data_IF_199582556607
#
_entry.id   IF_199582556607
#
_cell.length_a   1.000
_cell.length_b   1.000
_cell.length_c   1.000
_cell.angle_alpha   90.00
_cell.angle_beta   90.00
_cell.angle_gamma   90.00
#
_symmetry.space_group_name_H-M   'P 1'
#
loop_
_entity.id
_entity.type
_entity.pdbx_description
1 polymer ?
#
# COMPACT_ATOMS: atom_id res chain seq x y z
N UNK A 1 -35.62 32.96 32.49
CA UNK A 1 -35.34 32.49 30.93
C UNK A 1 -34.33 32.64 30.37
N UNK A 2 -33.33 33.49 30.51
CA UNK A 2 -31.94 33.86 30.00
C UNK A 2 -31.02 32.72 30.42
N UNK A 3 -31.00 32.35 31.63
CA UNK A 3 -29.65 31.29 32.07
C UNK A 3 -30.47 29.79 31.59
N UNK A 4 -31.26 29.55 31.10
CA UNK A 4 -31.32 28.24 31.22
C UNK A 4 -31.24 28.30 29.52
N UNK A 5 -31.12 29.15 28.77
CA UNK A 5 -30.98 29.38 27.20
C UNK A 5 -29.45 29.46 27.24
N UNK A 6 -28.67 30.21 27.87
CA UNK A 6 -27.06 29.85 28.24
C UNK A 6 -26.36 28.55 28.31
N UNK A 7 -27.15 27.77 28.97
CA UNK A 7 -26.72 26.57 29.68
C UNK A 7 -26.86 25.65 28.43
N UNK A 8 -28.06 25.97 27.75
CA UNK A 8 -28.61 24.69 26.71
C UNK A 8 -27.66 25.32 25.43
N UNK A 9 -27.15 26.42 25.10
CA UNK A 9 -26.13 26.43 24.14
C UNK A 9 -24.55 25.78 24.03
N UNK A 10 -23.72 25.94 25.65
CA UNK A 10 -22.62 25.29 25.85
C UNK A 10 -22.91 23.98 25.52
N UNK A 11 -23.96 23.18 26.13
CA UNK A 11 -24.53 22.06 26.08
C UNK A 11 -24.04 21.22 24.71
N UNK A 12 -24.96 22.29 23.55
CA UNK A 12 -24.58 21.89 22.45
C UNK A 12 -23.62 21.69 21.37
N UNK A 13 -23.03 23.09 22.12
CA UNK A 13 -21.22 23.84 21.51
C UNK A 13 -20.19 22.29 22.22
N UNK A 14 -20.64 21.70 23.11
CA UNK A 14 -19.50 21.22 23.69
C UNK A 14 -19.51 19.47 22.97
N UNK A 15 -21.36 18.97 22.88
CA UNK A 15 -21.59 18.22 21.95
C UNK A 15 -20.86 18.45 20.48
N UNK A 16 -21.26 19.31 19.80
CA UNK A 16 -20.89 19.41 18.68
C UNK A 16 -19.18 19.48 18.35
N UNK A 17 -18.16 19.71 19.22
CA UNK A 17 -17.38 19.91 19.33
C UNK A 17 -16.58 18.46 19.72
N UNK A 18 -17.07 17.40 20.65
CA UNK A 18 -16.87 16.66 20.75
C UNK A 18 -17.37 15.45 19.34
N UNK A 19 -18.28 15.66 19.21
CA UNK A 19 -18.74 14.72 17.68
C UNK A 19 -17.39 15.14 16.66
N UNK A 20 -17.36 16.71 16.09
CA UNK A 20 -16.03 16.65 15.88
C UNK A 20 -14.35 16.12 15.89
N UNK A 21 -14.55 15.74 16.86
CA UNK A 21 -13.18 15.00 17.33
C UNK A 21 -13.24 13.92 16.69
N UNK A 22 -14.00 13.31 17.23
CA UNK A 22 -14.43 11.40 16.89
C UNK A 22 -14.76 11.58 15.06
N UNK A 23 -14.73 12.12 14.66
CA UNK A 23 -14.83 12.37 12.87
C UNK A 23 -13.18 12.55 12.50
N UNK A 24 -12.62 13.33 13.05
CA UNK A 24 -10.95 13.27 12.55
C UNK A 24 -10.23 12.15 13.21
N UNK A 25 -10.82 11.51 14.32
CA UNK A 25 -10.02 10.61 14.95
C UNK A 25 -9.96 9.43 14.50
N UNK A 26 -11.09 9.14 13.34
CA UNK A 26 -11.50 7.62 12.75
C UNK A 26 -11.56 8.15 11.41
N UNK A 27 -10.67 8.27 10.23
CA UNK A 27 -10.69 8.34 8.87
C UNK A 27 -11.32 6.99 8.38
N UNK A 28 -12.19 6.80 7.82
CA UNK A 28 -12.61 5.53 7.06
C UNK A 28 -11.56 4.67 6.22
N UNK A 29 -11.61 3.53 6.27
CA UNK A 29 -10.69 2.46 6.23
C UNK A 29 -10.05 2.59 4.91
N UNK A 30 -8.92 3.66 4.45
CA UNK A 30 -8.47 3.81 3.37
C UNK A 30 -7.95 2.59 2.65
N UNK A 31 -8.18 2.16 1.13
CA UNK A 31 -7.60 1.23 0.57
C UNK A 31 -6.39 1.51 0.74
N UNK A 32 -5.56 0.11 0.25
CA UNK A 32 -3.98 0.41 0.71
C UNK A 32 -3.04 -1.17 -0.12
N UNK A 33 -3.39 -0.48 -1.38
CA UNK A 33 -3.30 -1.70 -1.86
C UNK A 33 -1.75 -1.29 -3.00
N UNK A 34 -1.38 -2.49 -3.85
CA UNK A 34 -0.40 -1.99 -5.10
C UNK A 34 -0.51 -1.19 -6.14
N UNK A 35 0.29 -0.31 -6.31
CA UNK A 35 0.00 1.07 -7.31
C UNK A 35 0.84 0.64 -8.81
N UNK A 36 1.53 -0.62 -8.76
CA UNK A 36 2.18 -1.24 -10.21
C UNK A 36 1.72 -2.20 -10.51
N UNK A 37 1.38 -2.60 -11.60
CA UNK A 37 1.05 -4.09 -12.12
C UNK A 37 2.14 -5.06 -12.35
N UNK A 38 3.28 -4.69 -12.64
CA UNK A 38 4.43 -5.17 -12.97
C UNK A 38 5.62 -4.78 -12.66
N UNK A 39 7.22 -5.80 -12.71
CA UNK A 39 7.96 -5.46 -12.33
C UNK A 39 8.08 -5.18 -10.95
N UNK A 40 9.86 -4.87 -10.49
CA UNK A 40 10.15 -4.50 -9.08
C UNK A 40 9.95 -3.80 -8.47
N UNK A 41 9.05 -2.02 -8.81
CA UNK A 41 9.06 -1.09 -8.20
C UNK A 41 7.76 -1.10 -7.73
N UNK A 42 7.46 -1.96 -6.39
CA UNK A 42 6.13 -2.08 -5.76
C UNK A 42 5.98 -0.57 -4.82
N UNK A 43 5.13 0.22 -5.27
CA UNK A 43 4.23 1.32 -4.48
C UNK A 43 2.99 1.12 -4.31
N UNK A 44 2.96 1.44 -2.95
CA UNK A 44 1.36 1.39 -2.55
C UNK A 44 0.71 2.51 -2.02
N UNK A 45 -0.36 2.32 -2.43
CA UNK A 45 -1.28 3.91 -2.15
C UNK A 45 -3.31 3.41 -2.47
N UNK A 46 -3.63 4.11 -2.27
CA UNK A 46 -5.68 4.48 -2.37
C UNK A 46 -5.68 3.81 -3.45
N UNK A 47 -5.47 4.06 -4.26
CA UNK A 47 -5.69 3.86 -5.93
C UNK A 47 -5.15 3.27 -6.69
N UNK A 48 -5.44 1.68 -6.09
CA UNK A 48 -4.59 0.56 -6.95
C UNK A 48 -5.41 0.65 -8.97
N UNK A 49 -4.45 -0.14 -9.20
CA UNK A 49 -4.79 -0.47 -11.06
C UNK A 49 -6.24 -0.64 -10.72
N UNK A 50 -7.24 -0.79 -11.83
CA UNK A 50 -8.59 -1.19 -11.75
C UNK A 50 -8.19 -2.52 -12.22
N UNK A 51 -7.25 -2.73 -13.58
CA UNK A 51 -6.34 -3.73 -14.37
C UNK A 51 -5.84 -4.18 -14.80
N UNK A 52 -4.79 -5.10 -14.75
CA UNK A 52 -3.44 -5.13 -15.58
C UNK A 52 -3.76 -5.64 -16.80
N UNK A 53 -2.35 -5.36 -17.40
CA UNK A 53 -2.39 -5.93 -18.81
C UNK A 53 -1.64 -7.61 -18.90
N UNK A 54 -1.89 -7.95 -19.49
CA UNK A 54 -1.66 -9.82 -19.71
C UNK A 54 -0.26 -9.92 -19.40
N UNK A 55 0.72 -8.62 -19.91
CA UNK A 55 2.03 -8.69 -20.50
C UNK A 55 3.10 -9.22 -18.81
N UNK A 56 3.99 -10.26 -19.05
CA UNK A 56 4.72 -10.28 -17.95
C UNK A 56 5.92 -9.77 -17.99
N UNK A 57 6.66 -8.99 -16.89
CA UNK A 57 7.71 -8.03 -16.73
C UNK A 57 8.62 -9.22 -16.07
N UNK A 58 9.88 -9.01 -15.70
CA UNK A 58 11.27 -9.36 -15.13
C UNK A 58 10.66 -8.98 -13.90
N UNK A 59 10.69 -9.40 -12.89
CA UNK A 59 10.32 -8.75 -10.90
C UNK A 59 8.53 -9.27 -10.66
N UNK A 60 8.21 -9.79 -12.09
CA UNK A 60 6.36 -9.72 -11.53
C UNK A 60 6.32 -10.84 -10.86
N UNK A 61 7.28 -12.04 -10.83
CA UNK A 61 6.89 -12.61 -9.76
C UNK A 61 7.37 -12.76 -7.91
N UNK A 62 7.91 -11.37 -8.17
CA UNK A 62 8.67 -10.97 -6.60
C UNK A 62 6.90 -10.47 -6.01
N UNK A 63 5.69 -10.23 -6.59
CA UNK A 63 4.44 -9.72 -6.13
C UNK A 63 3.75 -10.90 -5.23
N UNK A 64 4.51 -12.15 -5.38
CA UNK A 64 3.58 -12.99 -4.22
C UNK A 64 3.92 -12.60 -2.96
N UNK A 65 4.84 -11.91 -2.86
CA UNK A 65 6.08 -11.54 -1.12
C UNK A 65 5.27 -9.75 -1.27
N UNK A 66 4.89 -9.76 -2.52
CA UNK A 66 4.29 -7.94 -1.64
C UNK A 66 3.48 -7.94 -1.28
N UNK A 67 3.39 -6.71 -0.43
CA UNK A 67 1.94 -6.74 0.65
C UNK A 67 1.94 -5.15 0.52
N UNK A 68 0.47 -4.44 1.38
CA UNK A 68 0.73 -3.30 1.52
C UNK A 68 0.18 -3.10 2.88
N UNK A 69 0.76 -2.06 3.48
CA UNK A 69 0.23 -1.99 5.07
C UNK A 69 -0.61 -0.40 5.40
N UNK A 70 -1.50 -0.01 6.55
CA UNK A 70 -1.55 0.92 6.89
C UNK A 70 -0.70 1.18 8.35
N UNK A 71 0.48 2.36 8.65
CA UNK A 71 0.72 2.44 9.79
C UNK A 71 0.65 3.59 10.27
N UNK A 72 0.66 4.06 11.31
CA UNK A 72 0.17 5.55 11.74
C UNK A 72 -0.74 6.27 10.72
N UNK A 73 -1.82 5.65 9.89
CA UNK A 73 -2.21 6.32 8.64
C UNK A 73 -2.06 6.62 7.37
N UNK A 74 -0.63 6.08 7.39
CA UNK A 74 0.08 5.89 6.18
C UNK A 74 0.08 4.97 5.38
N UNK A 75 -0.14 4.85 4.38
CA UNK A 75 -0.05 3.15 3.31
C UNK A 75 1.29 3.30 2.71
N UNK A 76 1.70 1.92 3.10
CA UNK A 76 3.08 1.82 2.56
C UNK A 76 3.63 0.45 2.39
N UNK A 77 4.74 -0.15 1.96
CA UNK A 77 5.16 -0.97 1.45
C UNK A 77 5.37 -2.24 2.73
N UNK A 78 4.72 -2.84 3.08
CA UNK A 78 5.61 -3.95 4.50
C UNK A 78 6.69 -4.62 4.29
N UNK A 79 7.21 -4.18 5.33
CA UNK A 79 8.70 -5.24 5.78
C UNK A 79 8.40 -6.32 5.05
N UNK A 80 9.26 -7.35 3.95
CA UNK A 80 9.31 -8.93 4.23
C UNK A 80 10.54 -9.10 3.51
N UNK A 81 11.68 -9.59 4.18
CA UNK A 81 12.73 -10.35 3.74
C UNK A 81 12.71 -11.13 2.36
N UNK A 82 11.80 -11.94 2.02
CA UNK A 82 11.55 -12.70 0.92
C UNK A 82 11.40 -11.79 -0.28
N UNK A 83 10.94 -10.43 0.00
CA UNK A 83 10.23 -9.69 -1.08
C UNK A 83 11.23 -9.07 -1.23
N UNK A 84 12.30 -8.31 -0.65
CA UNK A 84 14.17 -7.33 -0.66
C UNK A 84 15.08 -8.47 -1.31
N UNK A 85 14.57 -9.92 -0.92
CA UNK A 85 15.98 -11.24 -1.58
C UNK A 85 15.07 -11.19 -3.18
N UNK A 86 13.78 -11.81 -3.17
CA UNK A 86 13.59 -11.59 -4.93
C UNK A 86 13.55 -10.48 -5.67
N UNK A 87 13.91 -9.30 -5.32
CA UNK A 87 13.72 -8.05 -5.65
C UNK A 87 15.18 -8.18 -5.78
N UNK A 88 16.57 -7.97 -5.11
CA UNK A 88 17.41 -8.24 -5.11
C UNK A 88 18.29 -9.39 -5.91
N UNK A 89 17.83 -10.56 -5.95
CA UNK A 89 18.48 -11.20 -7.12
C UNK A 89 17.51 -11.14 -8.69
N UNK A 90 16.16 -10.55 -8.95
CA UNK A 90 15.51 -10.50 -9.80
C UNK A 90 16.24 -9.21 -10.71
N UNK A 91 17.14 -8.12 -9.75
CA UNK A 91 17.48 -7.27 -10.47
C UNK A 91 18.84 -7.99 -11.22
N UNK A 92 19.43 -8.76 -11.01
CA UNK A 92 21.07 -8.87 -11.42
C UNK A 92 20.69 -9.88 -12.63
N UNK A 93 19.55 -10.53 -12.65
CA UNK A 93 19.39 -11.14 -14.02
C UNK A 93 18.97 -9.43 -14.89
N UNK A 94 18.45 -8.69 -14.89
CA UNK A 94 18.51 -7.72 -15.77
C UNK A 94 19.71 -7.15 -16.37
N UNK A 95 21.03 -7.66 -15.86
CA UNK A 95 22.08 -7.57 -16.66
C UNK A 95 22.26 -8.39 -17.89
N UNK A 96 20.96 -9.39 -17.42
CA UNK A 96 21.34 -10.49 -19.14
C UNK A 96 20.97 -9.64 -20.61
N UNK A 97 21.97 -10.26 -20.79
CA UNK A 97 21.78 -9.65 -22.31
C UNK A 97 20.38 -10.43 -23.12
N UNK A 98 20.65 -11.40 -23.13
CA UNK A 98 19.09 -13.06 -23.60
C UNK A 98 18.12 -12.33 -22.82
N UNK A 99 17.04 -12.13 -23.71
CA UNK A 99 15.85 -12.27 -22.44
C UNK A 99 15.56 -13.19 -22.01
N UNK A 100 15.82 -14.15 -22.52
CA UNK A 100 15.41 -15.97 -21.77
C UNK A 100 16.10 -16.59 -21.11
N UNK A 101 17.75 -15.88 -20.89
CA UNK A 101 18.39 -16.17 -19.44
C UNK A 101 18.04 -15.31 -18.62
N UNK A 102 18.06 -14.12 -18.62
CA UNK A 102 16.80 -13.38 -17.90
C UNK A 102 15.72 -14.02 -17.33
N UNK A 103 14.89 -13.98 -17.69
CA UNK A 103 13.28 -15.16 -17.20
C UNK A 103 13.90 -16.33 -16.74
N UNK A 104 14.41 -17.28 -17.10
CA UNK A 104 15.22 -18.55 -16.69
C UNK A 104 15.73 -18.17 -15.20
N UNK A 105 16.97 -16.95 -15.07
CA UNK A 105 17.47 -16.58 -13.78
C UNK A 105 16.47 -16.11 -13.09
N UNK A 106 14.99 -15.36 -13.23
CA UNK A 106 14.08 -14.60 -12.27
C UNK A 106 13.42 -15.72 -12.19
N UNK A 107 13.78 -17.00 -12.69
CA UNK A 107 12.65 -18.20 -12.24
C UNK A 107 13.43 -18.90 -11.02
N UNK A 108 14.81 -19.12 -10.97
CA UNK A 108 15.68 -19.81 -9.74
C UNK A 108 15.88 -18.42 -9.08
N UNK A 109 15.24 -17.44 -8.90
CA UNK A 109 15.47 -16.66 -8.09
C UNK A 109 13.87 -16.74 -6.94
N UNK A 110 13.01 -17.26 -7.74
CA UNK A 110 11.81 -17.26 -6.94
C UNK A 110 11.52 -18.66 -6.09
N UNK A 111 12.67 -19.88 -7.15
CA UNK A 111 12.84 -20.99 -5.77
C UNK A 111 13.72 -21.20 -5.01
N UNK A 112 14.08 -19.98 -4.49
CA UNK A 112 14.90 -19.81 -3.02
C UNK A 112 13.86 -19.44 -2.02
#
# INVERSE_FOLDING_TARGET
>A
MKKCVRSFVFAVLILAVLAGVVLIAFPSPQKCELLNCHGTDFQCGPNPPEACTAIYMLGDGCRKYAACEIVAGNCRLAENPLLTECISCTNSCNLMHDPMAAFDCEAACLNK
#
